data_IF_479047601380
#
_entry.id   IF_479047601380
#
_cell.length_a   1.000
_cell.length_b   1.000
_cell.length_c   1.000
_cell.angle_alpha   90.00
_cell.angle_beta   90.00
_cell.angle_gamma   90.00
#
_symmetry.space_group_name_H-M   'P 1'
#
loop_
_entity.id
_entity.type
_entity.pdbx_description
1 polymer ?
#
# COMPACT_ATOMS: atom_id res chain seq x y z
N UNK A 1 44.66 -10.62 5.76
CA UNK A 1 43.32 -9.42 5.12
C UNK A 1 41.90 -9.77 5.74
N UNK A 2 41.53 -8.33 6.15
CA UNK A 2 40.31 -8.15 6.55
C UNK A 2 39.18 -8.58 5.79
N UNK A 3 38.52 -9.80 5.86
CA UNK A 3 37.28 -9.65 5.10
C UNK A 3 35.91 -8.93 4.84
N UNK A 4 36.56 -8.49 3.34
CA UNK A 4 35.75 -7.16 2.90
C UNK A 4 34.12 -7.74 2.80
N UNK A 5 33.24 -7.06 3.68
CA UNK A 5 31.78 -7.19 4.03
C UNK A 5 31.26 -6.63 2.63
N UNK A 6 30.32 -7.74 1.92
CA UNK A 6 29.98 -7.21 0.89
C UNK A 6 28.49 -7.72 1.06
N UNK A 7 27.12 -7.06 0.24
CA UNK A 7 25.66 -7.40 0.27
C UNK A 7 25.55 -7.01 -1.48
N UNK A 8 23.90 -7.32 -1.50
CA UNK A 8 23.71 -6.97 -2.41
C UNK A 8 22.39 -5.68 -2.79
N UNK A 9 22.50 -4.92 -3.64
CA UNK A 9 21.31 -4.39 -4.00
C UNK A 9 20.53 -3.82 -5.40
N UNK A 10 18.74 -3.72 -5.20
CA UNK A 10 18.24 -3.81 -6.10
C UNK A 10 18.44 -2.60 -7.10
N UNK A 11 18.78 -2.38 -8.39
CA UNK A 11 18.73 -0.77 -9.07
C UNK A 11 17.93 -0.76 -10.20
N UNK A 12 17.40 0.36 -10.42
CA UNK A 12 16.60 0.30 -11.81
C UNK A 12 17.52 0.77 -13.12
N UNK A 13 17.76 -0.68 -14.07
CA UNK A 13 18.44 -0.64 -14.74
C UNK A 13 17.90 0.44 -16.09
N UNK A 14 16.94 0.63 -16.25
CA UNK A 14 15.81 0.66 -17.53
C UNK A 14 14.32 1.49 -16.86
N UNK A 15 13.87 2.29 -17.54
CA UNK A 15 12.55 2.27 -17.21
C UNK A 15 10.87 1.68 -17.87
N UNK A 16 10.37 0.96 -17.33
CA UNK A 16 9.32 0.39 -17.75
C UNK A 16 8.20 1.18 -18.68
N UNK A 17 8.44 0.59 -19.52
CA UNK A 17 7.00 0.86 -20.82
C UNK A 17 6.17 0.13 -20.26
N UNK A 18 4.88 0.47 -19.61
CA UNK A 18 3.74 -0.40 -19.59
C UNK A 18 4.26 -1.21 -17.86
N UNK A 19 3.72 -2.75 -17.75
CA UNK A 19 4.20 -3.55 -16.99
C UNK A 19 5.46 -3.60 -16.90
N UNK A 20 6.22 -3.40 -15.42
CA UNK A 20 7.88 -3.52 -15.43
C UNK A 20 7.77 -5.38 -15.88
N UNK A 21 9.09 -5.60 -16.16
CA UNK A 21 9.51 -6.60 -16.06
C UNK A 21 11.03 -6.93 -15.30
N UNK A 22 11.30 -7.98 -15.51
CA UNK A 22 12.94 -8.63 -14.88
C UNK A 22 13.95 -7.62 -15.10
N UNK A 23 13.78 -7.33 -16.80
CA UNK A 23 15.10 -6.54 -17.59
C UNK A 23 15.18 -5.21 -16.79
N UNK A 24 14.26 -5.14 -16.41
CA UNK A 24 14.42 -3.01 -15.88
C UNK A 24 14.90 -2.92 -14.66
N UNK A 25 15.38 -3.64 -14.11
CA UNK A 25 16.13 -4.47 -12.50
C UNK A 25 17.33 -5.06 -12.76
N UNK A 26 18.41 -4.84 -11.72
CA UNK A 26 19.79 -5.19 -11.93
C UNK A 26 19.90 -5.58 -10.50
N UNK A 27 20.27 -6.99 -10.23
CA UNK A 27 20.72 -7.22 -8.54
C UNK A 27 22.58 -7.19 -8.81
N UNK A 28 22.90 -5.76 -7.88
CA UNK A 28 24.32 -5.17 -8.05
C UNK A 28 25.32 -6.06 -6.56
N UNK A 29 25.76 -6.25 -7.06
CA UNK A 29 26.82 -6.56 -5.73
C UNK A 29 27.51 -5.78 -5.51
N UNK A 30 27.81 -4.91 -3.81
CA UNK A 30 27.94 -3.80 -3.44
C UNK A 30 28.65 -4.02 -2.12
N UNK A 31 30.10 -3.29 -2.14
CA UNK A 31 30.51 -3.44 -0.62
C UNK A 31 30.13 -2.54 0.21
N UNK A 32 30.35 -2.96 1.25
CA UNK A 32 29.20 -2.40 2.62
C UNK A 32 30.74 -1.24 3.38
N UNK A 33 30.15 -0.34 3.14
CA UNK A 33 31.33 0.83 4.07
C UNK A 33 31.83 -0.02 5.35
N UNK A 34 33.13 0.70 5.73
CA UNK A 34 33.56 0.67 7.20
C UNK A 34 33.03 1.70 8.12
N UNK A 35 32.68 1.69 9.01
CA UNK A 35 31.85 2.64 9.98
C UNK A 35 32.83 3.40 10.54
N UNK A 36 32.49 4.63 10.30
CA UNK A 36 32.88 6.33 10.71
C UNK A 36 32.31 6.08 11.94
N UNK A 37 32.94 7.13 12.56
CA UNK A 37 32.44 7.77 14.40
C UNK A 37 30.98 8.33 14.29
N UNK A 38 30.15 8.21 15.03
CA UNK A 38 28.76 8.38 14.91
C UNK A 38 27.72 7.79 13.75
N UNK A 39 28.53 6.92 12.93
CA UNK A 39 27.62 5.88 12.30
C UNK A 39 27.06 4.24 12.90
N UNK A 40 26.23 3.91 12.73
CA UNK A 40 25.40 2.91 12.64
C UNK A 40 25.47 1.59 11.44
N UNK A 41 25.67 0.14 11.16
CA UNK A 41 25.12 -0.58 10.05
C UNK A 41 24.21 -1.08 10.48
N UNK A 42 23.26 -1.64 9.25
CA UNK A 42 22.06 -2.16 9.53
C UNK A 42 22.14 -2.91 8.52
N UNK A 43 21.10 -4.47 9.02
CA UNK A 43 21.04 -5.39 7.92
C UNK A 43 19.48 -5.52 7.81
N UNK A 44 19.24 -5.19 6.76
CA UNK A 44 17.44 -5.47 6.46
C UNK A 44 17.13 -6.97 6.81
N UNK A 45 15.94 -7.00 7.06
CA UNK A 45 15.02 -8.41 7.64
C UNK A 45 13.83 -8.48 6.30
N UNK A 46 13.11 -7.34 6.71
CA UNK A 46 11.77 -7.25 5.79
C UNK A 46 11.77 -5.64 4.62
N UNK A 47 11.43 -6.16 3.43
CA UNK A 47 11.59 -4.86 2.67
C UNK A 47 9.52 -4.93 1.85
N UNK A 48 9.08 -3.76 2.17
CA UNK A 48 8.11 -3.57 1.42
C UNK A 48 8.13 -3.50 0.08
N UNK A 49 7.04 -3.99 -1.08
CA UNK A 49 6.44 -3.47 -1.97
C UNK A 49 5.66 -3.05 -2.37
N UNK A 50 5.30 -2.01 -3.01
CA UNK A 50 4.15 -1.16 -3.04
C UNK A 50 3.69 -0.05 -4.46
N UNK A 51 2.34 -0.48 -4.41
CA UNK A 51 2.27 -0.07 -6.02
C UNK A 51 2.76 1.58 -6.53
N UNK A 52 2.51 2.39 -5.55
CA UNK A 52 3.27 3.60 -5.56
C UNK A 52 4.74 3.88 -6.42
N UNK A 53 4.98 2.53 -5.95
CA UNK A 53 6.84 2.63 -6.89
C UNK A 53 7.07 2.57 -8.26
N UNK A 54 6.13 1.81 -8.64
CA UNK A 54 5.19 2.16 -10.22
C UNK A 54 5.91 3.63 -10.97
N UNK A 55 5.01 4.45 -10.47
CA UNK A 55 4.38 5.87 -10.60
C UNK A 55 6.76 6.67 -10.29
N UNK A 56 6.93 6.19 -9.48
CA UNK A 56 8.63 6.82 -9.09
C UNK A 56 9.36 6.02 -10.72
N UNK A 57 9.38 5.12 -11.13
CA UNK A 57 10.28 4.61 -12.07
C UNK A 57 9.99 5.65 -13.85
N UNK A 58 9.04 5.91 -13.48
CA UNK A 58 8.51 7.46 -14.70
C UNK A 58 9.64 8.62 -14.46
N UNK A 59 10.14 9.23 -15.10
CA UNK A 59 10.48 10.65 -15.07
C UNK A 59 9.75 11.88 -14.75
N UNK A 60 8.40 11.65 -14.48
CA UNK A 60 7.60 12.85 -14.30
C UNK A 60 7.35 12.96 -13.04
N UNK A 61 7.50 14.20 -12.48
CA UNK A 61 7.49 14.64 -11.33
C UNK A 61 6.59 14.86 -10.39
N UNK A 62 6.12 13.92 -9.11
CA UNK A 62 5.22 13.44 -8.34
C UNK A 62 5.51 14.17 -6.97
N UNK A 63 4.84 14.26 -6.00
CA UNK A 63 5.06 14.11 -4.54
C UNK A 63 6.39 13.40 -3.87
N UNK A 64 6.52 12.25 -4.79
CA UNK A 64 8.22 11.84 -4.52
C UNK A 64 9.32 11.76 -5.85
N UNK A 65 10.57 11.99 -6.05
CA UNK A 65 11.27 12.21 -6.90
C UNK A 65 10.98 10.91 -7.77
N UNK A 66 11.94 10.66 -8.91
CA UNK A 66 11.39 9.27 -9.70
C UNK A 66 13.28 8.90 -8.96
N UNK A 67 13.11 7.54 -9.68
CA UNK A 67 14.03 6.59 -8.88
C UNK A 67 14.96 7.18 -10.57
N UNK A 68 16.83 7.35 -9.24
CA UNK A 68 17.91 7.18 -10.90
C UNK A 68 17.83 5.61 -10.88
N UNK A 69 18.38 5.95 -12.62
CA UNK A 69 18.94 4.78 -13.49
C UNK A 69 20.47 4.80 -12.81
N UNK A 70 20.28 3.24 -12.57
CA UNK A 70 21.43 2.55 -11.92
C UNK A 70 21.97 2.66 -10.89
N UNK A 71 20.48 3.56 -10.15
CA UNK A 71 21.39 3.61 -8.56
C UNK A 71 19.96 2.47 -7.64
N UNK A 72 19.88 2.21 -6.56
CA UNK A 72 19.91 1.51 -5.12
C UNK A 72 17.88 2.28 -5.65
N UNK A 73 16.86 1.24 -5.47
CA UNK A 73 15.80 1.34 -5.58
C UNK A 73 15.75 1.90 -3.94
N UNK A 74 14.70 2.61 -3.50
CA UNK A 74 13.80 3.05 -1.79
C UNK A 74 12.99 2.13 -1.64
N UNK A 75 12.50 2.03 -0.69
CA UNK A 75 10.99 1.95 -0.32
C UNK A 75 11.40 1.01 1.03
N UNK A 76 9.73 1.19 1.83
CA UNK A 76 9.87 0.90 3.21
C UNK A 76 10.83 -0.31 3.61
N UNK A 77 11.64 -0.26 4.53
CA UNK A 77 12.19 -1.65 5.37
C UNK A 77 12.24 -1.81 6.70
N UNK A 78 12.50 -2.77 7.14
CA UNK A 78 13.24 -3.19 8.36
C UNK A 78 14.05 -3.89 8.58
N UNK A 79 15.20 -3.25 9.28
CA UNK A 79 16.47 -3.60 9.51
C UNK A 79 16.70 -3.33 11.03
N UNK A 80 17.86 -4.70 11.29
CA UNK A 80 18.58 -4.67 12.68
C UNK A 80 19.90 -4.26 12.51
N UNK A 81 20.29 -2.75 13.38
CA UNK A 81 21.19 -2.88 13.79
C UNK A 81 22.47 -4.38 14.20
N UNK A 82 23.19 -4.12 13.45
CA UNK A 82 24.57 -5.12 13.66
C UNK A 82 25.96 -4.95 14.12
N UNK A 83 25.99 -3.39 13.70
CA UNK A 83 27.09 -2.57 14.29
C UNK A 83 27.12 -0.88 14.62
N UNK A 84 27.84 -0.72 15.30
CA UNK A 84 27.60 0.37 15.93
C UNK A 84 28.53 1.28 16.48
N UNK A 85 28.93 2.59 15.80
CA UNK A 85 29.77 3.33 16.60
C UNK A 85 28.91 4.66 16.87
N UNK A 86 27.14 4.92 17.17
CA UNK A 86 26.68 5.86 17.56
C UNK A 86 25.99 5.68 18.84
N UNK A 87 26.08 6.49 19.72
CA UNK A 87 25.49 6.41 20.90
C UNK A 87 23.83 6.61 21.17
N UNK A 88 22.99 6.90 20.21
CA UNK A 88 21.85 6.66 20.08
C UNK A 88 21.35 5.35 19.54
N UNK A 89 22.27 4.54 19.07
CA UNK A 89 21.28 3.32 18.51
C UNK A 89 22.19 2.14 18.31
N UNK A 90 21.69 1.10 19.04
CA UNK A 90 22.33 0.40 19.73
C UNK A 90 22.02 -1.07 19.17
N UNK A 91 23.52 -1.87 19.22
CA UNK A 91 23.17 -3.28 18.67
C UNK A 91 22.17 -4.34 18.92
N UNK A 92 21.34 -4.73 17.70
CA UNK A 92 20.11 -5.31 18.11
C UNK A 92 18.46 -4.79 17.73
N UNK A 93 18.76 -2.95 18.01
CA UNK A 93 17.95 -2.73 17.81
C UNK A 93 17.23 -2.76 16.12
N UNK A 94 15.73 -2.98 16.61
CA UNK A 94 14.99 -2.95 15.07
C UNK A 94 14.44 -1.62 14.25
N UNK A 95 14.96 -1.28 13.28
CA UNK A 95 14.58 0.13 12.67
C UNK A 95 13.47 0.39 11.38
N UNK A 96 12.65 1.07 11.37
CA UNK A 96 11.35 1.33 10.73
C UNK A 96 12.82 2.19 9.63
N UNK A 97 12.74 2.34 8.27
CA UNK A 97 13.43 3.42 7.14
C UNK A 97 12.87 3.18 5.71
N UNK A 98 13.41 3.75 4.93
CA UNK A 98 13.15 3.92 3.27
C UNK A 98 14.08 3.31 2.79
N UNK A 99 15.38 2.76 3.27
CA UNK A 99 16.82 1.91 2.80
C UNK A 99 16.44 0.50 2.22
N UNK A 100 15.12 0.36 1.44
CA UNK A 100 14.81 -0.90 1.24
C UNK A 100 15.44 -1.05 -0.13
N UNK A 101 15.04 -2.13 -0.80
CA UNK A 101 16.04 -2.95 -2.03
C UNK A 101 17.81 -3.09 -2.06
N UNK A 102 17.65 -3.01 -0.71
CA UNK A 102 19.09 -3.68 0.04
C UNK A 102 18.98 -4.34 0.92
N UNK A 103 20.43 -5.18 1.37
CA UNK A 103 20.93 -6.28 2.32
C UNK A 103 20.91 -5.38 3.41
N UNK A 104 22.30 -4.09 3.05
CA UNK A 104 22.89 -3.42 4.00
C UNK A 104 22.72 -2.00 3.91
N UNK A 105 23.03 -0.97 5.07
CA UNK A 105 23.01 0.05 5.08
C UNK A 105 23.56 1.29 5.92
N UNK A 106 24.32 2.22 6.01
CA UNK A 106 25.04 2.99 6.67
C UNK A 106 24.27 4.08 7.04
N UNK A 107 24.04 4.58 8.40
CA UNK A 107 23.94 5.88 8.96
C UNK A 107 24.12 6.37 10.06
N UNK A 108 23.78 7.66 9.78
CA UNK A 108 24.40 8.24 10.93
C UNK A 108 22.91 8.86 11.84
N UNK A 109 21.85 8.36 11.53
CA UNK A 109 20.66 8.60 11.78
C UNK A 109 20.10 10.00 10.95
N UNK A 110 18.83 9.69 10.98
CA UNK A 110 17.85 10.91 10.49
C UNK A 110 16.35 11.10 10.54
N UNK A 111 15.75 11.99 10.39
CA UNK A 111 14.14 11.64 10.99
C UNK A 111 13.68 10.61 10.48
N UNK A 112 14.19 10.15 9.17
CA UNK A 112 13.05 8.96 8.67
C UNK A 112 13.39 7.73 8.86
N UNK A 113 14.45 8.02 9.84
CA UNK A 113 14.33 6.55 10.86
C UNK A 113 13.72 6.65 12.17
N UNK A 114 13.08 5.58 12.45
CA UNK A 114 12.82 5.33 13.49
C UNK A 114 12.57 3.72 14.37
N UNK A 115 12.82 3.89 15.25
CA UNK A 115 12.94 2.47 16.34
C UNK A 115 11.53 2.22 16.18
N UNK A 116 11.62 0.62 16.18
CA UNK A 116 10.03 -0.12 16.42
C UNK A 116 10.59 -1.30 17.71
N UNK A 117 9.77 -1.70 18.26
CA UNK A 117 9.80 -2.74 19.41
C UNK A 117 8.31 -3.71 19.02
N UNK A 118 8.36 -4.61 18.68
CA UNK A 118 7.78 -5.63 18.24
C UNK A 118 6.77 -6.33 19.25
N UNK A 119 6.37 -5.27 20.25
CA UNK A 119 5.26 -5.87 21.50
C UNK A 119 4.16 -5.75 21.17
N UNK A 120 3.53 -5.67 20.10
CA UNK A 120 2.30 -6.04 19.83
C UNK A 120 1.76 -7.06 18.35
N UNK A 121 2.27 -6.94 17.39
CA UNK A 121 2.26 -7.71 16.35
C UNK A 121 3.94 -7.81 15.97
N UNK A 122 4.03 -8.93 14.91
CA UNK A 122 5.04 -8.96 14.15
C UNK A 122 6.03 -8.45 13.43
N UNK A 123 7.43 -8.23 13.35
CA UNK A 123 8.15 -7.25 13.04
C UNK A 123 7.53 -6.65 11.76
N UNK A 124 7.13 -7.85 10.92
CA UNK A 124 7.36 -7.23 9.38
C UNK A 124 5.31 -6.52 9.08
N UNK A 125 4.40 -6.44 10.31
CA UNK A 125 3.32 -5.77 10.71
C UNK A 125 3.30 -4.22 10.29
N UNK A 126 4.31 -3.88 11.18
CA UNK A 126 4.97 -1.86 10.67
C UNK A 126 5.25 -1.60 9.40
N UNK A 127 5.50 -3.15 7.92
CA UNK A 127 5.43 -2.42 6.98
C UNK A 127 4.22 -2.47 6.56
N UNK A 128 3.03 -3.18 6.83
CA UNK A 128 1.69 -3.33 6.48
C UNK A 128 0.79 -2.35 7.41
N UNK A 129 0.04 -3.64 8.22
CA UNK A 129 -1.18 -2.99 9.46
C UNK A 129 -1.19 -2.17 10.10
N UNK A 130 -0.17 -2.09 10.95
CA UNK A 130 0.67 -1.31 11.66
C UNK A 130 1.42 -0.06 11.24
N UNK A 131 1.83 -0.02 10.18
CA UNK A 131 2.17 0.99 9.16
C UNK A 131 1.58 1.59 8.38
N UNK A 132 2.50 2.14 7.24
CA UNK A 132 2.08 2.80 6.04
C UNK A 132 0.66 2.84 5.67
N UNK A 133 0.64 1.15 5.60
CA UNK A 133 -0.86 0.63 4.45
C UNK A 133 -2.04 1.08 5.21
N UNK A 134 -1.91 0.62 6.80
CA UNK A 134 -2.94 0.78 7.28
C UNK A 134 -3.31 2.07 7.99
N UNK A 135 -2.20 3.21 8.05
CA UNK A 135 -2.47 4.69 8.15
C UNK A 135 -3.14 5.16 6.88
N UNK A 136 -2.72 4.90 5.60
CA UNK A 136 -3.35 4.89 5.00
C UNK A 136 -4.60 5.00 4.45
N UNK A 137 -5.33 3.65 5.02
CA UNK A 137 -7.00 3.34 5.50
C UNK A 137 -7.67 4.28 6.35
N UNK A 138 -6.76 4.51 7.41
CA UNK A 138 -7.23 5.31 8.60
C UNK A 138 -7.65 6.54 8.33
N UNK A 139 -6.67 7.26 7.26
CA UNK A 139 -6.88 8.53 6.86
C UNK A 139 -7.69 8.47 5.69
N UNK A 140 -7.45 7.94 4.57
CA UNK A 140 -8.59 7.58 4.08
C UNK A 140 -10.21 7.65 4.32
N UNK A 141 -10.81 6.77 4.94
CA UNK A 141 -11.58 6.96 5.93
C UNK A 141 -12.67 8.19 6.43
N UNK A 142 -11.06 8.96 6.92
CA UNK A 142 -11.15 10.26 7.94
C UNK A 142 -11.77 11.36 6.72
N UNK A 143 -10.92 10.85 5.28
CA UNK A 143 -11.51 11.46 4.42
C UNK A 143 -12.76 11.67 3.67
N UNK A 144 -13.39 10.20 3.74
CA UNK A 144 -14.36 9.58 3.74
C UNK A 144 -15.20 10.26 4.50
N UNK A 145 -15.21 11.02 5.74
CA UNK A 145 -16.19 11.78 7.03
C UNK A 145 -16.59 10.78 7.71
N UNK A 146 -16.10 9.47 7.79
CA UNK A 146 -16.50 8.53 8.60
C UNK A 146 -16.39 8.61 10.25
N UNK A 147 -17.63 8.52 10.73
CA UNK A 147 -17.59 8.84 12.04
C UNK A 147 -17.65 7.55 13.24
N UNK A 148 -17.97 7.26 14.36
CA UNK A 148 -17.85 6.37 15.30
C UNK A 148 -19.43 6.18 14.87
N UNK A 149 -19.80 4.83 14.96
CA UNK A 149 -21.38 4.68 15.11
C UNK A 149 -21.74 4.82 13.80
N UNK A 150 -21.23 4.94 12.86
CA UNK A 150 -21.82 5.19 11.18
C UNK A 150 -22.74 4.20 10.99
N UNK A 151 -23.90 4.68 10.44
CA UNK A 151 -25.07 3.58 9.62
C UNK A 151 -24.58 3.56 7.91
N UNK A 152 -23.16 4.41 8.02
CA UNK A 152 -23.21 4.84 6.10
C UNK A 152 -22.78 3.23 5.47
N UNK A 153 -23.19 3.21 4.03
CA UNK A 153 -22.73 2.03 3.43
C UNK A 153 -21.52 2.12 2.22
N UNK A 154 -20.03 2.06 2.98
CA UNK A 154 -18.67 1.80 1.99
C UNK A 154 -18.28 0.82 1.05
N UNK A 155 -18.35 1.37 0.10
CA UNK A 155 -17.34 0.19 -0.68
C UNK A 155 -16.08 0.93 -0.81
N UNK A 156 -15.34 -0.47 -0.88
CA UNK A 156 -13.84 -0.74 -0.91
C UNK A 156 -13.11 -1.19 -2.24
N UNK A 157 -12.73 -0.39 -3.21
CA UNK A 157 -12.32 -1.30 -4.32
C UNK A 157 -10.87 -1.72 -3.73
N UNK A 158 -10.19 -3.09 -4.56
CA UNK A 158 -9.27 -3.85 -4.27
C UNK A 158 -9.34 -4.33 -2.77
N UNK A 159 -10.40 -4.98 -2.28
CA UNK A 159 -10.66 -4.78 -1.08
C UNK A 159 -10.03 -5.49 -0.44
N UNK A 160 -9.08 -6.74 -0.94
CA UNK A 160 -8.13 -7.97 0.29
C UNK A 160 -7.22 -7.34 0.00
N UNK A 161 -6.86 -5.99 -1.00
CA UNK A 161 -5.28 -5.65 -0.49
C UNK A 161 -5.01 -5.14 0.88
N UNK A 162 -3.38 -4.32 0.79
CA UNK A 162 -3.18 -4.52 2.22
C UNK A 162 -4.09 -3.12 2.79
N UNK A 163 -4.21 -1.99 1.54
CA UNK A 163 -5.06 -0.94 2.05
C UNK A 163 -6.16 -1.06 2.28
N UNK A 164 -6.96 -1.87 1.57
CA UNK A 164 -8.35 -1.91 1.23
C UNK A 164 -9.00 -2.94 2.37
N UNK A 165 -8.42 -4.46 2.76
CA UNK A 165 -8.33 -5.15 3.89
C UNK A 165 -8.58 -4.14 5.08
N UNK A 166 -7.41 -3.22 5.46
CA UNK A 166 -7.64 -2.72 6.93
C UNK A 166 -8.52 -1.28 6.47
N UNK A 167 -9.14 -0.93 5.20
CA UNK A 167 -10.12 0.07 5.26
C UNK A 167 -11.69 -0.61 5.37
N UNK A 168 -11.95 -1.74 4.90
CA UNK A 168 -12.69 -3.04 5.23
C UNK A 168 -13.35 -2.85 6.78
N UNK A 169 -11.89 -3.80 7.28
CA UNK A 169 -12.12 -3.73 8.84
C UNK A 169 -12.36 -2.72 9.71
N UNK A 170 -11.58 -1.11 9.34
CA UNK A 170 -11.70 -0.55 10.23
C UNK A 170 -13.27 0.43 10.09
N UNK A 171 -14.12 0.15 8.65
CA UNK A 171 -15.28 0.75 8.26
C UNK A 171 -16.15 -0.48 9.08
N UNK A 172 -16.29 -1.31 9.16
CA UNK A 172 -16.78 -2.77 10.30
C UNK A 172 -16.66 -2.46 11.61
N UNK A 173 -15.76 -1.90 12.15
CA UNK A 173 -15.68 -1.20 14.04
C UNK A 173 -16.38 -0.20 13.59
N UNK A 174 -16.23 0.66 13.03
CA UNK A 174 -17.39 2.02 13.03
C UNK A 174 -18.68 1.96 12.70
N UNK A 175 -19.30 0.24 12.33
CA UNK A 175 -20.75 0.08 12.22
C UNK A 175 -20.88 -0.21 11.31
N UNK A 176 -20.04 0.62 9.79
CA UNK A 176 -20.69 0.08 8.30
C UNK A 176 -21.32 -0.70 8.02
N UNK A 177 -21.91 -0.58 7.27
CA UNK A 177 -21.73 -1.77 5.87
C UNK A 177 -21.19 -1.62 4.39
N UNK A 178 -20.11 -2.99 4.83
CA UNK A 178 -19.13 -3.12 3.83
C UNK A 178 -19.31 -3.23 2.69
N UNK A 179 -19.09 -3.25 1.81
CA UNK A 179 -18.98 -3.63 0.04
C UNK A 179 -17.48 -4.02 -0.22
N UNK A 180 -17.21 -4.86 -0.61
CA UNK A 180 -15.01 -5.39 -0.93
C UNK A 180 -15.64 -5.63 -2.42
N UNK A 181 -14.82 -5.19 -3.32
CA UNK A 181 -14.20 -5.98 -4.85
C UNK A 181 -13.13 -6.24 -4.65
N UNK A 182 -12.64 -7.43 -5.10
CA UNK A 182 -11.64 -8.10 -5.46
C UNK A 182 -11.60 -8.83 -7.07
N UNK A 183 -10.31 -9.55 -6.80
CA UNK A 183 -10.16 -10.39 -7.94
C UNK A 183 -10.14 -11.90 -8.17
N UNK A 184 -10.48 -12.61 -7.28
CA UNK A 184 -10.70 -13.81 -7.13
C UNK A 184 -12.02 -14.17 -6.21
N UNK A 185 -12.46 -15.34 -6.51
CA UNK A 185 -13.49 -16.39 -5.71
C UNK A 185 -12.74 -16.20 -3.98
N UNK A 186 -11.22 -16.93 -4.01
CA UNK A 186 -10.61 -17.24 -3.02
C UNK A 186 -10.84 -16.31 -1.97
N UNK A 187 -10.61 -14.66 -2.29
CA UNK A 187 -10.38 -13.47 -1.69
C UNK A 187 -11.38 -13.14 -1.36
N UNK A 188 -12.65 -13.24 -2.20
CA UNK A 188 -14.18 -12.74 -1.57
C UNK A 188 -14.41 -14.01 -0.45
N UNK A 189 -14.05 -15.18 -0.77
CA UNK A 189 -14.16 -15.91 0.61
C UNK A 189 -13.43 -15.25 2.28
N UNK A 190 -12.45 -14.85 1.79
CA UNK A 190 -11.54 -14.34 3.22
C UNK A 190 -11.91 -12.80 3.76
N UNK A 191 -12.26 -11.94 2.70
CA UNK A 191 -12.95 -10.99 2.99
C UNK A 191 -14.19 -11.26 3.97
N UNK A 192 -15.21 -12.11 3.64
CA UNK A 192 -16.64 -12.45 4.51
C UNK A 192 -15.98 -13.43 5.41
N UNK A 193 -15.46 -14.02 5.51
CA UNK A 193 -15.16 -15.59 6.77
C UNK A 193 -14.27 -14.54 7.78
N UNK A 194 -12.95 -14.32 6.66
CA UNK A 194 -12.23 -13.86 8.04
C UNK A 194 -12.24 -11.78 8.38
N UNK A 195 -12.70 -10.93 7.68
CA UNK A 195 -12.35 -9.35 7.30
C UNK A 195 -13.96 -9.56 7.65
N UNK A 196 -14.77 -10.32 7.75
CA UNK A 196 -16.18 -9.80 8.22
C UNK A 196 -17.17 -8.72 7.36
N UNK A 197 -16.82 -8.57 6.20
CA UNK A 197 -17.68 -7.78 5.50
C UNK A 197 -18.91 -8.36 5.21
N UNK A 198 -19.57 -7.67 4.59
CA UNK A 198 -20.80 -7.35 4.64
C UNK A 198 -21.43 -8.37 3.46
N UNK A 199 -20.88 -7.62 2.28
CA UNK A 199 -20.65 -7.88 0.89
C UNK A 199 -19.23 -8.38 0.29
N UNK A 200 -18.77 -8.82 -0.96
CA UNK A 200 -17.77 -9.03 -1.74
C UNK A 200 -17.81 -9.59 -2.90
N UNK A 201 -17.63 -8.97 -3.87
CA UNK A 201 -17.58 -9.77 -4.69
C UNK A 201 -16.37 -10.10 -6.12
N UNK A 202 -16.28 -10.96 -6.84
CA UNK A 202 -15.20 -11.45 -8.01
C UNK A 202 -15.20 -10.56 -9.43
N UNK A 203 -14.94 -9.45 -9.28
CA UNK A 203 -15.37 -8.57 -10.22
C UNK A 203 -14.37 -8.82 -11.90
N UNK A 204 -13.64 -9.76 -12.03
CA UNK A 204 -13.45 -10.45 -13.11
C UNK A 204 -13.91 -11.44 -13.36
N UNK A 205 -14.51 -12.52 -12.57
CA UNK A 205 -15.81 -13.16 -12.81
C UNK A 205 -16.95 -12.41 -13.63
N UNK A 206 -16.97 -11.78 -13.00
CA UNK A 206 -18.86 -10.42 -13.02
C UNK A 206 -18.46 -9.88 -14.51
N UNK A 207 -17.50 -9.12 -14.88
CA UNK A 207 -17.09 -8.54 -15.95
C UNK A 207 -16.96 -7.38 -15.17
N UNK A 208 -16.03 -6.33 -15.45
CA UNK A 208 -15.60 -4.91 -14.65
C UNK A 208 -17.17 -3.94 -15.40
N UNK A 209 -17.54 -4.35 -16.48
CA UNK A 209 -18.91 -3.23 -16.92
C UNK A 209 -19.77 -3.97 -16.07
N UNK A 210 -20.45 -5.03 -15.16
CA UNK A 210 -21.07 -5.20 -14.56
C UNK A 210 -20.98 -5.05 -13.04
N UNK A 211 -19.46 -4.10 -12.43
CA UNK A 211 -19.87 -3.64 -11.47
C UNK A 211 -20.83 -2.75 -11.39
N UNK A 212 -21.51 -2.05 -11.80
CA UNK A 212 -22.37 -0.72 -11.45
C UNK A 212 -23.77 -1.74 -10.72
N UNK A 213 -23.95 -2.99 -11.68
CA UNK A 213 -25.30 -3.20 -11.27
C UNK A 213 -25.04 -4.13 -9.86
N UNK A 214 -23.73 -4.99 -10.02
CA UNK A 214 -23.71 -6.07 -8.78
C UNK A 214 -23.88 -4.95 -7.83
N UNK A 215 -23.04 -3.71 -7.52
CA UNK A 215 -23.22 -2.60 -6.38
C UNK A 215 -24.51 -2.32 -6.25
N UNK A 216 -25.44 -2.08 -6.73
CA UNK A 216 -26.84 -1.82 -6.67
C UNK A 216 -27.70 -3.14 -6.17
N UNK A 217 -27.27 -4.48 -6.48
CA UNK A 217 -27.61 -5.57 -5.96
C UNK A 217 -27.43 -5.50 -4.26
N UNK A 218 -26.00 -5.39 -4.37
CA UNK A 218 -25.55 -5.75 -2.58
C UNK A 218 -26.35 -4.70 -1.37
N UNK A 219 -26.58 -3.22 -2.64
CA UNK A 219 -27.45 -2.62 -1.47
C UNK A 219 -28.26 -1.42 -2.38
N UNK A 220 -29.42 -1.58 -2.58
CA UNK A 220 -30.09 -1.13 -3.54
C UNK A 220 -30.39 0.43 -3.47
N UNK A 221 -29.96 1.11 -1.78
CA UNK A 221 -29.93 2.17 -1.61
C UNK A 221 -28.84 3.17 -1.46
N UNK A 222 -28.05 2.92 -2.28
CA UNK A 222 -26.83 3.35 -2.87
C UNK A 222 -25.51 3.93 -1.68
N UNK A 223 -24.49 3.91 -2.27
CA UNK A 223 -23.32 4.19 -1.42
C UNK A 223 -23.33 5.41 -0.90
N UNK A 224 -22.82 5.42 0.54
CA UNK A 224 -22.26 6.47 1.51
C UNK A 224 -21.13 7.15 1.23
N UNK A 225 -20.26 6.00 1.12
CA UNK A 225 -18.81 6.27 0.99
C UNK A 225 -18.25 5.28 -0.06
N UNK A 226 -16.98 6.22 -0.85
CA UNK A 226 -16.20 4.82 -1.76
C UNK A 226 -14.81 5.32 -1.55
N UNK A 227 -14.67 3.96 -0.57
CA UNK A 227 -12.84 4.16 -0.71
C UNK A 227 -12.21 3.46 -1.97
N UNK A 228 -11.19 4.67 -3.21
CA UNK A 228 -10.92 4.16 -4.04
C UNK A 228 -9.39 3.65 -3.77
N UNK A 229 -8.78 2.49 -4.95
CA UNK A 229 -8.28 2.06 -4.47
C UNK A 229 -7.29 1.57 -6.49
N UNK A 230 -8.85 1.55 -7.33
CA UNK A 230 -8.67 1.31 -8.92
C UNK A 230 -8.69 2.33 -9.64
N UNK A 231 -9.97 3.40 -9.14
CA UNK A 231 -9.98 4.08 -10.17
C UNK A 231 -10.79 3.42 -11.98
N UNK A 232 -10.60 3.74 -12.62
CA UNK A 232 -11.44 3.05 -14.46
C UNK A 232 -12.59 2.92 -13.90
N UNK A 233 -13.15 1.66 -14.39
CA UNK A 233 -14.69 0.97 -14.13
C UNK A 233 -15.22 0.79 -12.85
N UNK A 234 -14.18 1.04 -11.72
CA UNK A 234 -14.76 1.34 -10.59
C UNK A 234 -15.45 2.19 -9.86
N UNK A 235 -14.65 3.71 -10.37
CA UNK A 235 -14.96 4.74 -10.15
C UNK A 235 -16.09 5.05 -10.93
N UNK A 236 -16.53 4.84 -12.12
CA UNK A 236 -17.47 4.94 -12.86
C UNK A 236 -18.89 3.73 -12.03
N UNK A 237 -18.84 2.75 -11.68
CA UNK A 237 -19.49 2.34 -11.11
C UNK A 237 -19.95 2.68 -9.93
N UNK A 238 -18.87 3.56 -8.84
CA UNK A 238 -19.33 3.65 -7.94
C UNK A 238 -20.10 4.98 -8.21
N UNK A 239 -19.91 6.27 -9.29
CA UNK A 239 -20.50 7.19 -9.39
C UNK A 239 -22.35 6.59 -9.52
N UNK A 240 -21.92 5.80 -10.16
CA UNK A 240 -23.69 5.08 -10.52
C UNK A 240 -23.96 4.76 -9.42
N UNK A 241 -23.60 4.31 -8.71
CA UNK A 241 -24.41 4.25 -7.01
C UNK A 241 -24.26 5.08 -5.79
N UNK A 242 -23.10 5.90 -6.11
CA UNK A 242 -23.20 7.27 -5.01
C UNK A 242 -24.60 7.33 -4.36
N UNK A 243 -24.68 7.88 -3.32
CA UNK A 243 -26.17 8.49 -2.35
C UNK A 243 -26.23 10.23 -2.81
N UNK A 244 -27.19 10.86 -2.34
CA UNK A 244 -26.70 12.52 -2.36
C UNK A 244 -25.63 12.88 -1.26
N UNK A 245 -24.45 13.59 -1.66
CA UNK A 245 -23.95 14.01 -0.60
C UNK A 245 -22.92 12.89 -0.48
N UNK A 246 -22.74 12.10 -1.21
CA UNK A 246 -21.84 10.86 -1.28
C UNK A 246 -20.13 11.05 -1.10
N UNK A 247 -19.20 10.69 -0.86
CA UNK A 247 -17.90 11.23 -0.88
C UNK A 247 -16.77 9.78 -1.19
N UNK A 248 -16.09 10.22 -1.85
CA UNK A 248 -15.04 9.64 -2.45
C UNK A 248 -13.74 9.72 -2.18
N UNK A 249 -13.22 8.88 -1.20
CA UNK A 249 -11.67 8.97 -1.07
C UNK A 249 -10.56 8.31 -2.25
N UNK A 250 -9.81 9.34 -3.25
CA UNK A 250 -9.13 8.40 -4.21
C UNK A 250 -7.51 8.25 -3.33
N UNK A 251 -7.42 6.90 -2.83
CA UNK A 251 -6.44 6.94 -2.65
C UNK A 251 -5.32 6.15 -3.13
N UNK A 252 -5.94 5.49 -4.85
CA UNK A 252 -4.99 5.61 -5.73
C UNK A 252 -6.01 5.25 -7.41
N UNK A 253 -4.92 4.98 -8.18
CA UNK A 253 -5.60 4.47 -9.44
C UNK A 253 -4.71 3.25 -9.74
N UNK A 254 -4.85 2.36 -9.13
CA UNK A 254 -3.69 1.04 -9.62
C UNK A 254 -4.14 0.78 -10.91
N UNK A 255 -5.17 0.80 -11.41
CA UNK A 255 -6.01 0.06 -12.81
C UNK A 255 -4.84 1.46 -14.41
N UNK A 256 -4.58 2.37 -13.54
CA UNK A 256 -3.72 3.40 -14.57
C UNK A 256 -2.20 3.14 -14.62
N UNK A 257 -1.61 2.96 -13.32
CA UNK A 257 0.01 2.45 -12.98
C UNK A 257 0.46 2.19 -14.12
N UNK A 258 0.28 1.41 -14.99
CA UNK A 258 1.35 0.89 -15.76
C UNK A 258 0.81 1.02 -16.98
N UNK A 259 0.32 2.60 -17.82
CA UNK A 259 -0.50 3.21 -18.84
C UNK A 259 1.40 3.93 -18.67
N UNK A 260 1.82 3.39 -20.50
CA UNK A 260 2.46 4.84 -20.77
C UNK A 260 2.82 6.47 -20.66
N UNK A 261 3.15 6.95 -19.89
CA UNK A 261 3.06 8.42 -19.69
C UNK A 261 3.72 9.41 -20.72
N UNK A 262 4.60 8.60 -21.91
CA UNK A 262 4.97 9.50 -23.12
C UNK A 262 5.17 8.58 -24.53
N UNK A 263 5.24 9.24 -25.30
CA UNK A 263 3.96 10.04 -25.57
C UNK A 263 2.96 8.95 -26.12
N UNK A 264 1.76 8.43 -25.09
CA UNK A 264 1.00 7.57 -24.87
C UNK A 264 -0.12 8.48 -26.16
N UNK A 265 -0.57 7.62 -27.15
CA UNK A 265 -1.28 7.96 -28.22
C UNK A 265 -2.55 8.19 -27.96
N UNK A 266 -3.00 7.55 -26.75
CA UNK A 266 -4.73 8.01 -26.22
C UNK A 266 -4.71 7.75 -24.54
N UNK A 267 -4.65 8.67 -23.45
CA UNK A 267 -4.78 8.71 -22.98
C UNK A 267 -6.24 7.60 -22.25
N UNK A 268 -5.75 6.85 -21.27
CA UNK A 268 -7.17 6.38 -21.15
C UNK A 268 -8.47 7.77 -20.50
N UNK A 269 -9.32 7.44 -21.12
CA UNK A 269 -10.48 8.39 -20.48
C UNK A 269 -10.84 8.28 -18.97
N UNK A 270 -11.33 9.89 -18.81
CA UNK A 270 -12.03 9.88 -17.36
C UNK A 270 -12.97 9.13 -17.06
N UNK A 271 -13.83 9.26 -16.25
CA UNK A 271 -14.98 8.42 -15.32
C UNK A 271 -15.88 9.03 -16.86
N UNK A 272 -16.45 8.49 -18.07
CA UNK A 272 -17.40 9.12 -18.68
C UNK A 272 -18.82 10.15 -17.79
N UNK A 273 -18.69 9.66 -16.42
CA UNK A 273 -20.61 9.67 -15.94
C UNK A 273 -19.96 10.61 -14.42
N UNK A 274 -18.88 11.46 -14.95
CA UNK A 274 -18.36 12.51 -13.92
C UNK A 274 -19.78 13.02 -13.33
N UNK A 275 -20.46 13.49 -14.74
CA UNK A 275 -21.44 14.86 -14.40
C UNK A 275 -22.18 14.63 -13.29
N UNK A 276 -22.37 13.36 -12.53
CA UNK A 276 -23.09 12.69 -11.41
C UNK A 276 -22.69 13.20 -10.01
N UNK A 277 -21.25 13.61 -10.32
CA UNK A 277 -20.70 14.48 -8.84
C UNK A 277 -21.55 16.08 -9.06
N UNK A 278 -22.03 16.24 -9.72
CA UNK A 278 -22.68 17.40 -9.98
C UNK A 278 -24.36 17.92 -9.14
N UNK A 279 -24.92 16.42 -9.75
CA UNK A 279 -26.05 16.24 -9.60
C UNK A 279 -26.59 15.21 -8.23
N UNK A 280 -25.48 14.96 -7.67
CA UNK A 280 -25.61 14.27 -6.02
C UNK A 280 -24.49 15.05 -5.54
N UNK A 281 -23.79 16.37 -5.64
CA UNK A 281 -23.39 16.91 -4.83
C UNK A 281 -22.18 16.07 -4.29
N UNK A 282 -21.83 14.99 -4.97
CA UNK A 282 -20.60 14.24 -4.49
C UNK A 282 -19.08 14.98 -4.28
N UNK A 283 -18.63 14.47 -2.83
CA UNK A 283 -17.49 15.40 -2.87
C UNK A 283 -16.67 14.14 -2.84
N UNK A 284 -15.57 14.39 -4.06
CA UNK A 284 -14.56 13.70 -4.60
C UNK A 284 -12.90 14.31 -4.08
N UNK A 285 -12.43 13.47 -3.23
CA UNK A 285 -10.79 14.18 -2.81
C UNK A 285 -9.79 13.19 -2.77
N UNK A 286 -8.65 13.59 -3.59
CA UNK A 286 -7.40 12.88 -3.24
C UNK A 286 -6.87 12.81 -2.40
N UNK A 287 -5.70 12.13 -1.80
CA UNK A 287 -5.07 12.41 -0.37
C UNK A 287 -3.53 11.49 -0.90
N UNK A 288 -2.48 12.07 0.04
CA UNK A 288 -1.31 10.90 -0.12
C UNK A 288 -0.85 11.46 1.84
N UNK A 289 -0.82 10.20 2.08
CA UNK A 289 -0.89 9.93 3.36
C UNK A 289 0.62 10.21 4.14
N UNK A 290 1.25 11.05 3.25
CA UNK A 290 2.49 11.50 4.50
C UNK A 290 1.98 13.05 5.19
N UNK A 291 0.96 13.54 4.31
CA UNK A 291 0.37 14.85 4.77
C UNK A 291 -0.31 14.61 6.16
N UNK A 292 -0.87 13.37 6.44
CA UNK A 292 -1.07 13.07 7.27
C UNK A 292 -0.64 12.57 8.61
N UNK A 293 0.65 12.14 8.60
CA UNK A 293 1.59 11.82 9.43
C UNK A 293 1.34 11.83 11.16
N UNK A 294 0.81 13.31 11.26
CA UNK A 294 0.56 13.63 12.33
C UNK A 294 -1.00 12.47 12.86
N UNK A 295 -1.39 12.10 12.56
CA UNK A 295 -2.01 10.66 12.37
C UNK A 295 -1.68 9.73 12.80
N UNK A 296 -0.27 9.32 13.42
CA UNK A 296 0.28 8.08 12.97
C UNK A 296 0.03 7.70 14.37
N UNK A 297 0.42 8.21 15.58
CA UNK A 297 0.19 7.70 16.80
C UNK A 297 -1.59 7.81 17.19
N UNK A 298 -2.02 8.11 16.93
CA UNK A 298 -3.64 8.09 17.11
C UNK A 298 -4.40 6.61 16.56
N UNK A 299 -3.90 6.47 15.27
CA UNK A 299 -4.04 5.31 14.14
C UNK A 299 -3.01 4.30 15.07
N UNK A 300 -1.85 4.14 15.38
CA UNK A 300 -0.92 3.35 16.11
C UNK A 300 -1.89 3.00 17.49
N UNK A 301 -2.33 3.64 18.46
CA UNK A 301 -2.98 3.38 19.35
C UNK A 301 -4.43 2.90 19.11
N UNK A 302 -5.47 2.89 18.28
CA UNK A 302 -6.56 2.51 17.69
C UNK A 302 -5.83 0.83 17.53
N UNK A 303 -5.05 1.18 16.12
CA UNK A 303 -5.02 -0.21 15.72
C UNK A 303 -4.29 -1.36 16.57
N UNK A 304 -3.59 -1.12 17.43
CA UNK A 304 -3.06 -2.09 18.45
C UNK A 304 -4.18 -2.75 19.21
N UNK A 305 -5.06 -1.72 19.98
CA UNK A 305 -6.16 -2.13 20.40
C UNK A 305 -7.18 -3.08 19.28
N UNK A 306 -7.35 -2.53 18.24
CA UNK A 306 -8.05 -3.87 17.93
C UNK A 306 -7.21 -5.03 17.07
N UNK A 307 -6.53 -4.88 17.27
CA UNK A 307 -5.59 -6.24 16.83
C UNK A 307 -5.70 -6.92 18.30
N UNK A 308 -5.64 -6.04 19.50
CA UNK A 308 -6.05 -7.08 20.66
C UNK A 308 -7.07 -7.57 21.30
N UNK A 309 -7.88 -7.09 20.57
CA UNK A 309 -9.44 -7.40 20.40
C UNK A 309 -10.04 -8.02 19.40
N UNK A 310 -9.17 -8.97 18.66
CA UNK A 310 -9.29 -9.48 17.41
C UNK A 310 -10.11 -9.11 16.28
N UNK A 311 -10.14 -7.85 16.41
CA UNK A 311 -11.12 -6.88 15.86
C UNK A 311 -10.77 -6.61 14.27
N UNK A 312 -8.92 -7.10 13.90
CA UNK A 312 -8.38 -6.69 12.94
C UNK A 312 -7.53 -7.89 12.91
N UNK A 313 -7.86 -9.04 11.32
CA UNK A 313 -7.38 -9.73 10.68
C UNK A 313 -6.13 -9.19 9.45
N UNK A 314 -4.85 -9.84 9.15
CA UNK A 314 -4.36 -9.45 8.24
C UNK A 314 -4.01 -10.50 7.12
N UNK A 315 -3.43 -10.58 6.19
CA UNK A 315 -2.50 -11.78 5.43
C UNK A 315 -1.49 -10.76 4.66
N UNK A 316 -0.40 -11.89 4.50
CA UNK A 316 0.66 -11.16 3.94
C UNK A 316 1.47 -12.20 2.89
N UNK A 317 1.70 -11.85 2.17
CA UNK A 317 1.90 -12.51 0.84
C UNK A 317 3.93 -12.06 0.35
N UNK A 318 4.92 -13.08 1.14
CA UNK A 318 6.05 -12.91 1.45
C UNK A 318 6.35 -13.94 0.07
N UNK A 319 7.31 -12.99 -0.02
CA UNK A 319 8.52 -13.54 -0.86
C UNK A 319 10.01 -13.45 -0.21
N UNK A 320 10.84 -14.68 -0.30
CA UNK A 320 12.11 -14.58 0.16
C UNK A 320 13.20 -14.33 -0.47
N UNK A 321 13.93 -13.51 -0.19
CA UNK A 321 15.41 -13.61 -1.04
C UNK A 321 15.00 -12.12 -1.69
N UNK A 322 16.25 -10.81 -1.98
CA UNK A 322 16.36 -10.01 -2.02
C UNK A 322 16.47 -10.05 -3.28
N UNK A 323 16.79 -10.72 -4.23
CA UNK A 323 16.69 -11.33 -5.66
C UNK A 323 15.01 -11.60 -6.49
N UNK A 324 14.12 -11.73 -5.46
CA UNK A 324 13.13 -12.15 -5.72
C UNK A 324 12.24 -10.56 -5.69
N UNK A 325 12.93 -9.43 -5.12
CA UNK A 325 11.98 -8.25 -4.79
C UNK A 325 11.68 -7.86 -6.34
N UNK A 326 11.90 -7.93 -7.73
CA UNK A 326 11.62 -7.70 -8.55
C UNK A 326 10.40 -8.49 -8.51
N UNK A 327 10.32 -9.46 -8.53
CA UNK A 327 8.91 -10.56 -8.64
C UNK A 327 8.10 -10.18 -8.24
N UNK A 328 8.23 -9.98 -6.65
CA UNK A 328 7.08 -9.34 -5.98
C UNK A 328 6.49 -7.98 -6.36
N UNK A 329 7.48 -7.21 -6.26
CA UNK A 329 6.70 -6.29 -7.60
C UNK A 329 6.16 -6.12 -8.48
N UNK A 330 6.27 -7.35 -9.43
CA UNK A 330 5.35 -7.36 -10.18
C UNK A 330 4.45 -8.14 -10.27
N UNK A 331 4.54 -8.81 -9.39
CA UNK A 331 3.56 -9.72 -9.11
C UNK A 331 2.22 -8.80 -8.33
N UNK A 332 2.21 -7.40 -7.37
CA UNK A 332 1.39 -6.35 -7.23
C UNK A 332 0.56 -6.28 -8.54
N UNK A 333 0.87 -6.19 -10.13
CA UNK A 333 -0.61 -5.72 -10.97
C UNK A 333 -0.72 -7.30 -11.42
N UNK A 334 -0.23 -8.70 -11.13
CA UNK A 334 -1.22 -9.86 -11.54
C UNK A 334 -2.80 -9.94 -11.09
N UNK A 335 -2.92 -9.27 -9.55
CA UNK A 335 -3.49 -9.61 -9.00
C UNK A 335 -3.08 -11.01 -8.01
N UNK A 336 -2.25 -11.88 -8.12
CA UNK A 336 -1.86 -12.93 -6.95
C UNK A 336 -2.15 -12.79 -5.58
N UNK A 337 -1.57 -11.08 -4.95
CA UNK A 337 -1.42 -11.64 -3.88
C UNK A 337 -2.78 -11.14 -2.63
N UNK A 338 -2.84 -11.58 -1.98
CA UNK A 338 -4.03 -11.52 -0.86
C UNK A 338 -2.37 -10.57 0.41
N UNK A 339 -3.66 -9.43 0.76
CA UNK A 339 -3.58 -9.03 1.73
C UNK A 339 -1.52 -7.94 1.70
N UNK A 340 -0.82 -7.74 2.01
CA UNK A 340 0.58 -7.21 2.36
C UNK A 340 1.62 -7.89 1.67
N UNK A 341 1.96 -7.06 0.33
CA UNK A 341 3.06 -7.99 -0.51
C UNK A 341 4.64 -7.42 0.43
N UNK A 342 5.60 -8.56 0.80
CA UNK A 342 6.33 -8.41 1.19
C UNK A 342 7.60 -9.01 1.01
N UNK A 343 9.03 -8.84 1.40
CA UNK A 343 10.16 -9.33 0.50
C UNK A 343 10.73 -9.67 2.34
N UNK A 344 11.51 -10.96 2.67
CA UNK A 344 11.82 -11.06 3.63
C UNK A 344 13.38 -11.15 2.86
N UNK A 345 14.32 -10.77 3.64
CA UNK A 345 15.79 -10.20 3.41
C UNK A 345 16.97 -11.54 4.00
#
# INVERSE_FOLDING_TARGET
>A
MLNERVGYEIHLKERPLGIASKNNFELVRVRVPDLKQGQFLVRNAWMSVDPYMRGRMNETKSYLPPYELNKTLEGDCIGQIIESKNRQFEVGEYLLSNFGWREYWVSAGSKDISKIAPTIAPLQSYLGIMGRTGLTAYVGLSIGELSDSSTNTVFVSAASGAVGSAACQIAKIKGCHVIGSTSSSQKVKWLIDEAGIDYAFDYRKIGEENISSELRKAYPDGIDIYFDNVGGKHLEAALDNMKVFGRIALCGMISQYNFPQFPSTVPEPGPSNLFLAIRRRIKIQGFIVRDHYHLLNEFRSNMSKWIKEGNIKWEETVYEGLENAPKAFIALFTGEKLGKMLVKI
#
